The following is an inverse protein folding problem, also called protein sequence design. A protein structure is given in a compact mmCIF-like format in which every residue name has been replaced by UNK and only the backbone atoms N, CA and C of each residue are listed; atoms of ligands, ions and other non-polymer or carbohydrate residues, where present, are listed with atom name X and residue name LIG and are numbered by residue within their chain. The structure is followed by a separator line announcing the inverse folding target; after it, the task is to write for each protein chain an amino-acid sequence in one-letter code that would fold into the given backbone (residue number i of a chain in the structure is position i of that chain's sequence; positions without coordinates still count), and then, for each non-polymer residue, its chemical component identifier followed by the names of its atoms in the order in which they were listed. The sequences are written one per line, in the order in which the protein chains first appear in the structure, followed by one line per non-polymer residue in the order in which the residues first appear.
data_IF_566931369460
#
_entry.id   IF_566931369460
#
_cell.length_a   1.000
_cell.length_b   1.000
_cell.length_c   1.000
_cell.angle_alpha   90.00
_cell.angle_beta   90.00
_cell.angle_gamma   90.00
#
_symmetry.space_group_name_H-M   'P 1'
#
loop_
_entity.id
_entity.type
_entity.pdbx_description
1 polymer ?
#
# COMPACT_ATOMS: atom_id res chain seq x y z
N UNK A 1 40.76 -10.34 -11.27
CA UNK A 1 39.87 -11.09 -10.77
C UNK A 1 38.66 -10.79 -9.58
N UNK A 2 39.91 -10.72 -8.20
CA UNK A 2 39.83 -10.58 -6.93
C UNK A 2 39.47 -9.13 -6.75
N UNK A 3 39.45 -8.44 -7.24
CA UNK A 3 38.88 -6.64 -6.75
C UNK A 3 37.71 -6.56 -7.01
N UNK A 4 37.03 -6.82 -8.05
CA UNK A 4 35.25 -6.64 -8.50
C UNK A 4 34.64 -7.00 -7.29
N UNK A 5 35.22 -8.51 -7.11
CA UNK A 5 34.15 -9.27 -5.63
C UNK A 5 34.28 -8.07 -4.29
N UNK A 6 35.12 -7.31 -4.01
CA UNK A 6 35.18 -5.94 -2.75
C UNK A 6 34.02 -5.29 -2.82
N UNK A 7 34.11 -4.68 -4.52
CA UNK A 7 33.28 -3.57 -4.73
C UNK A 7 31.57 -3.81 -4.97
N UNK A 8 31.92 -5.15 -5.36
CA UNK A 8 30.46 -6.07 -5.51
C UNK A 8 29.54 -6.43 -4.19
N UNK A 9 30.49 -6.84 -3.11
CA UNK A 9 29.97 -7.08 -1.79
C UNK A 9 29.72 -5.70 -1.26
N UNK A 10 30.87 -4.77 -1.45
CA UNK A 10 30.23 -3.59 -0.90
C UNK A 10 28.76 -2.91 -1.87
N UNK A 11 28.45 -2.85 -2.75
CA UNK A 11 27.50 -2.33 -3.78
C UNK A 11 26.11 -3.21 -2.94
N UNK A 12 26.81 -4.39 -2.47
CA UNK A 12 24.92 -5.05 -2.10
C UNK A 12 25.18 -4.61 -0.51
N UNK A 13 26.38 -4.68 0.21
CA UNK A 13 25.86 -3.85 1.47
C UNK A 13 25.63 -3.27 1.48
N UNK A 14 25.87 -1.76 0.59
CA UNK A 14 25.21 -0.63 0.57
C UNK A 14 23.74 -0.58 0.22
N UNK A 15 23.16 -1.47 -0.84
CA UNK A 15 21.64 -1.72 -1.18
C UNK A 15 20.89 -2.29 -0.25
N UNK A 16 21.66 -3.27 1.09
CA UNK A 16 20.80 -3.67 1.93
C UNK A 16 20.50 -2.62 3.41
N UNK A 17 21.74 -1.76 3.08
CA UNK A 17 21.74 -1.04 4.37
C UNK A 17 20.67 0.11 3.81
N UNK A 18 20.38 0.63 2.20
CA UNK A 18 19.52 1.29 2.29
C UNK A 18 18.04 0.62 2.54
N UNK A 19 17.91 -0.55 2.01
CA UNK A 19 16.81 -1.24 2.24
C UNK A 19 16.32 -1.52 3.72
N UNK A 20 16.97 -1.52 4.45
CA UNK A 20 16.87 -1.86 6.10
C UNK A 20 16.39 -0.34 6.74
N UNK A 21 17.66 0.76 6.21
CA UNK A 21 17.08 2.31 6.85
C UNK A 21 15.83 2.85 6.16
N UNK A 22 15.71 2.45 4.80
CA UNK A 22 13.36 2.71 4.26
C UNK A 22 12.90 1.91 5.01
N UNK A 23 13.05 0.99 5.41
CA UNK A 23 12.23 -0.01 6.28
C UNK A 23 12.28 0.27 7.52
N UNK A 24 13.06 0.76 8.58
CA UNK A 24 13.30 1.23 9.25
C UNK A 24 12.61 3.03 9.52
N UNK A 25 12.70 3.72 8.68
CA UNK A 25 11.91 4.93 8.71
C UNK A 25 10.87 4.99 8.26
N UNK A 26 10.34 3.63 7.45
CA UNK A 26 8.86 3.55 7.53
C UNK A 26 8.07 2.99 8.62
N UNK A 27 8.41 2.72 9.08
CA UNK A 27 8.07 1.98 10.56
C UNK A 27 7.88 2.80 11.61
N UNK A 28 9.24 3.41 11.93
CA UNK A 28 9.35 3.81 12.90
C UNK A 28 9.08 5.91 13.17
N UNK A 29 8.99 6.11 11.48
CA UNK A 29 9.04 7.94 11.42
C UNK A 29 7.16 7.89 10.66
N UNK A 30 7.31 6.95 9.32
CA UNK A 30 6.07 6.75 9.24
C UNK A 30 5.07 6.39 9.50
N UNK A 31 5.24 5.30 10.50
CA UNK A 31 4.73 4.61 11.45
C UNK A 31 3.37 3.54 10.38
N UNK A 32 3.28 3.27 9.51
CA UNK A 32 3.69 2.35 8.52
C UNK A 32 1.84 2.54 7.80
N UNK A 33 1.59 4.43 8.01
CA UNK A 33 -0.03 4.64 8.02
C UNK A 33 0.77 5.39 6.47
N UNK A 34 -0.68 5.35 5.30
CA UNK A 34 -0.68 5.84 4.05
C UNK A 34 -0.62 8.01 4.41
N UNK A 35 0.78 8.39 3.64
CA UNK A 35 0.79 9.62 3.95
C UNK A 35 0.46 10.76 3.12
N UNK A 36 0.47 10.47 1.73
CA UNK A 36 0.22 10.70 0.28
C UNK A 36 -1.37 10.00 -0.31
N UNK A 37 -1.99 11.12 -0.34
CA UNK A 37 -3.22 10.33 -1.44
C UNK A 37 -3.72 9.06 -1.93
N UNK A 38 -1.63 8.95 -2.64
CA UNK A 38 -1.62 8.14 -3.71
C UNK A 38 -1.46 6.89 -3.10
N UNK A 39 -1.05 7.04 -1.83
CA UNK A 39 -0.94 5.41 -0.78
C UNK A 39 -2.20 5.58 -1.02
N UNK A 40 -2.92 5.76 -0.14
CA UNK A 40 -4.66 5.05 -0.13
C UNK A 40 -5.14 4.94 -0.92
N UNK A 41 -5.15 5.10 -2.51
CA UNK A 41 -6.19 4.70 -3.57
C UNK A 41 -4.75 3.24 -4.17
N UNK A 42 -3.58 3.07 -4.01
CA UNK A 42 -2.70 1.81 -4.18
C UNK A 42 -3.32 0.99 -3.14
N UNK A 43 -3.53 1.52 -1.50
CA UNK A 43 -4.04 0.15 -0.31
C UNK A 43 -5.28 -0.36 -1.07
N UNK A 44 -6.33 0.72 -0.82
CA UNK A 44 -7.64 0.59 -1.52
C UNK A 44 -7.97 -0.23 -2.30
N UNK A 45 -6.89 -0.43 -4.02
CA UNK A 45 -6.94 -1.12 -4.97
C UNK A 45 -6.15 -2.54 -4.66
N UNK A 46 -5.44 -2.15 -3.56
CA UNK A 46 -4.66 -3.87 -3.51
C UNK A 46 -5.56 -4.62 -2.59
N UNK A 47 -6.37 -4.27 -1.41
CA UNK A 47 -7.53 -5.01 -0.87
C UNK A 47 -8.68 -5.37 -1.91
N UNK A 48 -9.17 -4.45 -2.59
CA UNK A 48 -9.99 -4.85 -3.70
C UNK A 48 -9.32 -6.44 -4.98
N UNK A 49 -8.24 -6.18 -5.52
CA UNK A 49 -7.27 -7.39 -5.56
C UNK A 49 -7.65 -8.15 -4.91
N UNK A 50 -6.85 -8.39 -3.33
CA UNK A 50 -6.92 -9.71 -2.47
C UNK A 50 -8.22 -10.01 -2.64
N UNK A 51 -9.00 -9.64 -2.90
CA UNK A 51 -10.63 -10.14 -2.79
C UNK A 51 -10.93 -10.86 -4.67
N UNK A 52 -10.03 -10.91 -5.10
CA UNK A 52 -9.94 -11.29 -6.83
C UNK A 52 -10.94 -10.40 -7.60
N UNK A 53 -11.08 -9.23 -7.20
CA UNK A 53 -11.88 -8.34 -7.78
C UNK A 53 -10.79 -7.04 -8.69
N UNK A 54 -11.20 -6.93 -9.31
CA UNK A 54 -10.28 -5.47 -9.96
C UNK A 54 -11.43 -4.06 -9.61
N UNK A 55 -12.59 -3.92 -9.64
CA UNK A 55 -13.56 -3.18 -9.09
C UNK A 55 -14.11 -3.30 -8.09
N UNK A 56 -14.69 -2.96 -7.10
CA UNK A 56 -16.09 -2.81 -6.17
C UNK A 56 -17.42 -1.87 -6.67
N UNK A 57 -18.68 -2.65 -6.59
CA UNK A 57 -19.92 -1.45 -6.56
C UNK A 57 -19.44 -0.23 -5.84
N UNK A 58 -19.93 1.24 -6.71
CA UNK A 58 -20.31 2.12 -5.55
C UNK A 58 -20.81 2.50 -4.49
N UNK A 59 -20.84 2.89 -3.83
CA UNK A 59 -21.79 2.78 -2.15
C UNK A 59 -23.04 3.71 -2.69
N UNK A 60 -24.28 3.68 -1.85
CA UNK A 60 -25.44 3.69 -2.35
C UNK A 60 -25.03 5.69 -2.24
N UNK A 61 -24.04 6.46 -1.65
CA UNK A 61 -23.47 7.73 -0.53
C UNK A 61 -22.29 7.52 -1.27
N UNK A 62 -22.09 8.06 -2.55
CA UNK A 62 -20.43 7.99 -2.61
C UNK A 62 -19.82 9.23 -2.16
N UNK A 63 -20.56 10.12 -2.16
CA UNK A 63 -20.17 11.74 -1.02
C UNK A 63 -20.07 11.92 0.53
N UNK A 64 -20.29 10.30 0.85
CA UNK A 64 -19.99 10.07 2.53
C UNK A 64 -19.02 9.56 2.55
N UNK A 65 -18.14 8.52 1.79
CA UNK A 65 -17.16 8.08 2.01
C UNK A 65 -16.02 8.35 0.78
N UNK A 66 -15.56 9.78 0.64
CA UNK A 66 -14.24 10.22 -0.21
C UNK A 66 -12.72 9.27 -0.20
N UNK A 67 -12.81 8.33 -0.87
CA UNK A 67 -11.49 7.55 -0.68
C UNK A 67 -10.86 8.61 -2.04
N UNK A 68 -9.49 9.20 -1.09
CA UNK A 68 -8.95 9.88 -2.34
C UNK A 68 -8.34 8.96 -3.37
N UNK A 69 -8.48 9.87 -4.97
CA UNK A 69 -8.30 9.18 -6.06
C UNK A 69 -8.54 7.56 -6.07
N UNK A 70 -9.83 7.64 -5.80
CA UNK A 70 -10.30 6.41 -6.29
C UNK A 70 -11.78 6.92 -7.09
N UNK A 71 -12.33 6.48 -8.32
CA UNK A 71 -13.12 7.14 -8.92
C UNK A 71 -14.27 6.44 -9.20
N UNK A 72 -15.65 7.16 -8.89
CA UNK A 72 -16.79 6.31 -8.97
C UNK A 72 -17.30 6.31 -10.50
N UNK A 73 -17.55 5.56 -11.60
CA UNK A 73 -18.16 5.20 -13.12
C UNK A 73 -18.79 4.39 -12.63
N UNK A 74 -20.45 4.30 -13.62
CA UNK A 74 -21.21 3.64 -14.00
C UNK A 74 -21.45 2.71 -12.84
N UNK A 75 -21.81 3.05 -11.83
CA UNK A 75 -21.67 2.36 -10.37
C UNK A 75 -21.15 1.32 -10.14
N UNK A 76 -19.52 1.56 -10.64
CA UNK A 76 -18.40 0.99 -10.27
C UNK A 76 -17.30 2.02 -9.60
N UNK A 77 -16.42 1.52 -8.76
CA UNK A 77 -15.37 2.10 -8.31
C UNK A 77 -13.92 1.46 -8.54
N UNK A 78 -13.47 1.88 -8.66
CA UNK A 78 -12.06 1.97 -9.07
C UNK A 78 -10.42 2.84 -8.41
N UNK A 79 -9.29 2.22 -8.59
CA UNK A 79 -8.28 3.54 -8.34
C UNK A 79 -8.38 4.19 -9.67
N UNK A 80 -7.66 4.88 -9.82
CA UNK A 80 -7.10 5.69 -10.95
C UNK A 80 -6.17 5.02 -11.47
N UNK A 81 -5.37 4.42 -10.71
CA UNK A 81 -4.27 4.02 -11.07
C UNK A 81 -4.28 2.39 -12.01
N UNK A 82 -3.17 2.44 -12.79
CA UNK A 82 -3.50 1.04 -13.43
C UNK A 82 -2.82 -0.06 -12.78
N UNK A 83 -3.02 -1.50 -12.43
CA UNK A 83 -3.41 -2.56 -11.68
C UNK A 83 -1.57 -2.68 -11.29
N UNK A 84 -0.69 -2.55 -12.22
CA UNK A 84 0.59 -2.54 -11.82
C UNK A 84 1.13 -2.07 -10.73
N UNK A 85 1.29 -1.33 -10.02
CA UNK A 85 2.05 -1.15 -8.58
C UNK A 85 0.88 -1.51 -7.56
N UNK A 86 -0.24 -1.51 -7.39
CA UNK A 86 -1.13 -2.12 -6.50
C UNK A 86 -0.85 -3.62 -6.31
N UNK A 87 -0.85 -4.08 -8.13
CA UNK A 87 -1.06 -5.51 -7.55
C UNK A 87 0.17 -6.56 -7.15
N UNK A 88 1.65 -5.62 -6.73
CA UNK A 88 2.21 -5.80 -5.83
C UNK A 88 2.15 -5.95 -4.20
N UNK A 89 1.61 -6.73 -3.62
CA UNK A 89 1.56 -7.29 -2.43
C UNK A 89 2.20 -6.16 -1.42
N UNK A 90 1.82 -5.95 -0.83
CA UNK A 90 2.97 -4.94 0.16
C UNK A 90 3.56 -6.08 1.22
N UNK A 91 5.22 -6.12 1.40
CA UNK A 91 5.75 -7.16 2.50
C UNK A 91 5.39 -7.36 3.60
N UNK A 92 4.54 -6.03 4.03
CA UNK A 92 3.80 -6.22 5.61
C UNK A 92 2.01 -6.63 5.59
N UNK A 93 1.40 -7.23 4.55
CA UNK A 93 0.43 -7.94 4.27
C UNK A 93 0.72 -9.36 4.05
N UNK A 94 2.02 -9.89 4.24
CA UNK A 94 1.85 -11.07 5.03
C UNK A 94 1.00 -11.45 6.10
N UNK A 95 0.72 -12.25 6.52
CA UNK A 95 -0.51 -12.50 7.63
C UNK A 95 0.01 -12.29 9.27
N UNK A 96 1.02 -11.22 9.30
CA UNK A 96 1.08 -10.34 10.75
C UNK A 96 0.44 -9.95 11.34
N UNK A 97 -0.81 -8.98 10.92
CA UNK A 97 -1.69 -8.24 10.98
C UNK A 97 -3.07 -9.20 10.66
N UNK A 98 -4.29 -8.94 11.46
CA UNK A 98 -5.44 -9.54 11.25
C UNK A 98 -6.01 -8.58 10.56
N UNK A 99 -7.08 -9.30 9.49
CA UNK A 99 -8.43 -8.43 9.25
C UNK A 99 -8.95 -7.50 9.52
N UNK A 100 -8.88 -8.06 11.21
CA UNK A 100 -10.15 -6.89 12.17
C UNK A 100 -9.41 -5.53 12.39
N UNK A 101 -7.67 -4.84 12.25
CA UNK A 101 -7.18 -4.05 13.12
C UNK A 101 -7.41 -3.05 12.16
N UNK A 102 -7.52 -3.43 10.62
CA UNK A 102 -7.84 -2.26 9.79
C UNK A 102 -9.34 -1.63 9.74
N UNK A 103 -10.02 -2.52 10.13
CA UNK A 103 -11.33 -2.10 10.15
C UNK A 103 -11.80 -1.67 11.27
N UNK A 104 -10.98 -1.56 12.70
CA UNK A 104 -11.51 -0.71 13.58
C UNK A 104 -10.96 0.65 13.40
N UNK A 105 -10.24 0.63 12.66
CA UNK A 105 -9.29 2.07 12.98
C UNK A 105 -10.03 3.16 12.14
N UNK A 106 -10.69 2.61 11.14
CA UNK A 106 -11.54 3.31 9.75
C UNK A 106 -13.32 3.40 10.71
N UNK A 107 -13.32 2.89 11.76
CA UNK A 107 -14.50 3.18 12.11
C UNK A 107 -14.73 4.28 13.84
N UNK A 108 -13.53 4.24 14.12
CA UNK A 108 -12.85 4.96 15.01
C UNK A 108 -12.89 6.35 15.06
N UNK A 109 -12.20 6.77 14.12
CA UNK A 109 -11.87 8.00 13.33
C UNK A 109 -13.03 9.12 12.75
N UNK A 110 -14.02 8.53 12.12
CA UNK A 110 -15.77 9.57 12.28
C UNK A 110 -16.61 9.33 13.17
N UNK A 111 -16.13 10.34 13.87
CA UNK A 111 -16.91 11.83 15.31
C UNK A 111 -16.19 12.81 14.67
#
# INVERSE_FOLDING_TARGET
MRKGRYLDVLALLLALSGLVITAWVSDDVFERIPHVEDEFAYLWQAEVMAEGQISQPSPETPRAFPVPFVVDHDGQRFAKYPPGWPAVPRPQDLPLLSRDSVKVLFRATVI
#
